data_IF_684914491618
#
_entry.id   IF_684914491618
#
_cell.length_a   1.000
_cell.length_b   1.000
_cell.length_c   1.000
_cell.angle_alpha   90.00
_cell.angle_beta   90.00
_cell.angle_gamma   90.00
#
_symmetry.space_group_name_H-M   'P 1'
#
loop_
_entity.id
_entity.type
_entity.pdbx_description
1 polymer ?
#
# COMPACT_ATOMS: atom_id res chain seq x y z
N UNK A 1 24.02 -5.67 37.32
CA UNK A 1 23.19 -6.78 37.24
C UNK A 1 21.73 -6.72 36.29
N UNK A 2 22.29 -6.65 35.07
CA UNK A 2 21.42 -6.77 34.16
C UNK A 2 21.25 -8.73 33.22
N UNK A 3 22.26 -9.18 33.40
CA UNK A 3 22.19 -10.41 32.59
C UNK A 3 21.49 -11.39 33.60
N UNK A 4 21.28 -11.06 34.15
CA UNK A 4 20.24 -12.09 35.40
C UNK A 4 19.08 -11.94 35.02
N UNK A 5 18.05 -11.04 34.57
CA UNK A 5 16.78 -11.20 34.47
C UNK A 5 16.31 -11.37 33.17
N UNK A 6 17.39 -12.08 31.91
CA UNK A 6 16.85 -12.16 30.72
C UNK A 6 16.91 -13.69 31.08
N UNK A 7 17.02 -14.94 31.76
CA UNK A 7 17.58 -16.39 31.72
C UNK A 7 18.51 -16.82 30.57
N UNK A 8 19.53 -16.13 30.45
CA UNK A 8 20.33 -16.44 29.51
C UNK A 8 21.19 -17.62 29.87
N UNK A 9 21.12 -19.08 29.27
CA UNK A 9 22.02 -20.11 29.71
C UNK A 9 23.17 -20.48 28.40
N UNK A 10 23.20 -19.49 27.62
CA UNK A 10 24.28 -20.10 26.62
C UNK A 10 24.72 -18.88 25.78
N UNK A 11 26.00 -18.67 25.41
CA UNK A 11 25.91 -17.46 24.70
C UNK A 11 26.99 -18.22 22.84
N UNK A 12 26.38 -17.65 22.08
CA UNK A 12 25.81 -16.76 21.90
C UNK A 12 24.31 -17.16 21.79
N UNK A 13 23.32 -15.83 22.30
CA UNK A 13 22.08 -16.08 22.40
C UNK A 13 21.46 -14.55 21.49
N UNK A 14 20.77 -15.02 20.44
CA UNK A 14 20.48 -13.94 19.45
C UNK A 14 18.59 -13.45 19.92
N UNK A 15 18.18 -12.64 20.33
CA UNK A 15 17.12 -12.59 20.74
C UNK A 15 16.48 -11.56 19.86
N UNK A 16 15.35 -11.26 18.95
CA UNK A 16 14.35 -10.87 18.33
C UNK A 16 12.99 -9.87 18.96
N UNK A 17 13.27 -8.50 19.19
CA UNK A 17 12.46 -8.02 20.03
C UNK A 17 12.00 -7.22 18.68
N UNK A 18 9.89 -7.05 18.63
CA UNK A 18 9.30 -6.48 18.06
C UNK A 18 8.35 -5.59 19.17
N UNK A 19 8.25 -4.56 19.23
CA UNK A 19 7.80 -3.61 19.90
C UNK A 19 7.68 -3.55 21.60
N UNK A 20 8.88 -4.08 22.01
CA UNK A 20 9.38 -3.92 23.40
C UNK A 20 9.25 -5.29 23.92
N UNK A 21 8.43 -6.35 23.07
CA UNK A 21 8.79 -7.83 23.29
C UNK A 21 9.44 -8.75 22.92
N UNK A 22 9.71 -9.40 23.62
CA UNK A 22 10.60 -10.65 22.73
C UNK A 22 9.40 -11.97 22.01
N UNK A 23 9.89 -11.93 20.85
CA UNK A 23 8.75 -12.70 20.03
C UNK A 23 9.43 -13.59 19.89
N UNK A 24 10.44 -13.75 19.49
CA UNK A 24 11.49 -14.99 19.03
C UNK A 24 13.18 -14.51 19.35
N UNK A 25 13.94 -15.89 19.42
CA UNK A 25 15.39 -15.89 20.01
C UNK A 25 16.03 -17.24 19.55
N UNK A 26 17.10 -17.54 19.07
CA UNK A 26 17.87 -19.07 19.12
C UNK A 26 18.71 -18.80 19.69
N UNK A 27 19.15 -19.74 20.55
CA UNK A 27 20.60 -19.79 21.49
C UNK A 27 21.34 -21.21 21.06
N UNK A 28 22.80 -20.09 20.56
CA UNK A 28 23.55 -21.24 19.69
C UNK A 28 24.01 -21.07 17.95
N UNK A 29 24.68 -21.46 17.47
CA UNK A 29 24.93 -21.27 15.98
C UNK A 29 23.94 -22.23 15.37
N UNK A 30 23.49 -21.07 14.55
CA UNK A 30 22.40 -21.94 13.41
C UNK A 30 23.03 -21.28 12.15
N UNK A 31 22.19 -22.16 11.66
CA UNK A 31 22.89 -21.33 9.76
C UNK A 31 22.23 -20.69 9.27
N UNK A 32 22.91 -20.13 8.16
CA UNK A 32 21.99 -18.55 7.71
C UNK A 32 21.14 -18.89 6.98
N UNK A 33 20.65 -19.90 6.42
CA UNK A 33 19.29 -20.10 6.75
C UNK A 33 18.24 -19.78 7.12
N UNK A 34 18.51 -20.78 8.48
CA UNK A 34 17.45 -20.92 9.77
C UNK A 34 17.29 -19.05 10.15
N UNK A 35 18.38 -18.66 10.30
CA UNK A 35 18.32 -16.63 10.38
C UNK A 35 17.31 -15.88 9.35
N UNK A 36 17.88 -16.36 8.76
CA UNK A 36 17.05 -15.69 7.04
C UNK A 36 15.58 -16.19 6.96
N UNK A 37 15.35 -17.30 7.23
CA UNK A 37 14.17 -18.25 7.33
C UNK A 37 12.84 -17.39 8.98
N UNK A 38 13.89 -16.82 9.67
CA UNK A 38 13.40 -16.57 10.88
C UNK A 38 13.14 -14.85 10.51
N UNK A 39 13.72 -14.52 10.10
CA UNK A 39 14.04 -12.67 9.67
C UNK A 39 12.59 -12.50 8.58
N UNK A 40 12.54 -13.41 7.55
CA UNK A 40 11.70 -13.41 6.38
C UNK A 40 10.22 -13.36 7.09
N UNK A 41 10.02 -13.89 8.05
CA UNK A 41 8.57 -13.80 8.98
C UNK A 41 8.25 -12.52 9.16
N UNK A 42 9.04 -11.78 9.71
CA UNK A 42 9.33 -10.24 10.63
C UNK A 42 9.33 -8.96 9.94
N UNK A 43 10.42 -9.34 8.58
CA UNK A 43 10.51 -8.60 7.64
C UNK A 43 9.04 -8.12 7.14
N UNK A 44 8.89 -6.50 6.75
CA UNK A 44 7.37 -5.76 5.98
C UNK A 44 7.90 -6.55 4.79
N UNK A 45 6.65 -6.99 4.43
CA UNK A 45 7.03 -7.41 3.03
C UNK A 45 7.11 -6.72 2.05
N UNK A 46 7.78 -7.41 1.04
CA UNK A 46 8.28 -6.02 -0.28
C UNK A 46 6.99 -5.28 -0.94
N UNK A 47 6.01 -5.61 -0.88
CA UNK A 47 4.77 -4.84 -0.88
C UNK A 47 4.44 -3.81 -0.35
N UNK A 48 4.51 -4.05 0.65
CA UNK A 48 4.40 -3.18 2.10
C UNK A 48 5.48 -1.83 1.81
N UNK A 49 6.76 -2.23 1.78
CA UNK A 49 7.74 -1.28 1.79
C UNK A 49 7.95 -0.42 0.26
N UNK A 50 7.06 -0.81 -0.99
CA UNK A 50 6.79 -0.83 -2.00
C UNK A 50 5.90 0.29 -1.83
N UNK A 51 4.75 -0.41 -1.24
CA UNK A 51 3.50 0.79 -1.16
C UNK A 51 3.77 2.00 -0.46
N UNK A 52 4.48 1.86 0.71
CA UNK A 52 5.08 3.13 1.56
C UNK A 52 5.92 3.62 0.66
N UNK A 53 7.16 4.01 0.11
CA UNK A 53 7.29 4.36 -0.67
C UNK A 53 6.66 5.35 -2.00
N UNK A 54 5.41 4.54 -2.75
CA UNK A 54 4.94 5.00 -3.26
C UNK A 54 4.03 6.40 -2.58
N UNK A 55 4.04 5.85 -1.56
CA UNK A 55 3.07 6.72 -0.67
C UNK A 55 3.31 8.37 -0.85
N UNK A 56 4.77 8.17 -0.10
CA UNK A 56 6.05 9.38 -0.06
C UNK A 56 6.09 9.79 -1.10
N UNK A 57 6.27 9.13 -2.06
CA UNK A 57 6.56 9.71 -3.74
C UNK A 57 4.95 10.44 -3.85
N UNK A 58 3.52 9.92 -3.61
CA UNK A 58 2.48 11.08 -3.94
C UNK A 58 2.52 12.27 -3.18
N UNK A 59 2.99 11.70 -1.74
CA UNK A 59 3.35 13.76 -0.74
C UNK A 59 3.79 14.14 -1.80
N UNK A 60 5.05 13.81 -2.47
CA UNK A 60 5.74 14.95 -2.47
C UNK A 60 5.14 15.08 -4.40
N UNK A 61 3.93 14.58 -5.04
CA UNK A 61 2.99 15.25 -6.03
C UNK A 61 3.82 14.22 -7.62
N UNK A 62 4.70 13.17 -6.93
CA UNK A 62 5.51 12.51 -8.07
C UNK A 62 4.69 11.28 -8.64
N UNK A 63 3.41 11.47 -8.81
CA UNK A 63 2.63 10.57 -9.28
C UNK A 63 3.44 9.33 -10.53
N UNK A 64 4.24 10.07 -11.41
CA UNK A 64 4.43 9.61 -12.32
C UNK A 64 5.91 8.95 -11.93
N UNK A 65 6.66 8.45 -10.68
CA UNK A 65 7.22 7.75 -10.32
C UNK A 65 7.11 6.64 -9.12
N UNK A 66 5.64 7.24 -8.70
CA UNK A 66 4.95 6.19 -7.73
C UNK A 66 4.09 4.93 -8.46
N UNK A 67 3.78 5.79 -9.53
CA UNK A 67 2.75 4.50 -10.42
C UNK A 67 3.08 3.02 -10.48
N UNK A 68 4.89 2.86 -11.35
CA UNK A 68 5.55 1.32 -11.65
C UNK A 68 5.80 1.13 -10.05
N UNK A 69 5.74 1.63 -8.96
CA UNK A 69 6.18 1.03 -7.64
C UNK A 69 4.80 0.93 -6.95
N UNK A 70 3.74 1.25 -7.23
CA UNK A 70 2.20 0.26 -7.06
C UNK A 70 2.20 -0.60 -7.73
N UNK A 71 2.55 -0.23 -9.11
CA UNK A 71 2.07 -1.72 -9.94
C UNK A 71 3.02 -2.70 -9.73
N UNK A 72 4.20 -2.89 -9.55
CA UNK A 72 5.00 -3.97 -8.85
C UNK A 72 4.24 -4.43 -7.69
N UNK A 73 3.75 -3.48 -6.11
CA UNK A 73 3.45 -3.96 -4.79
C UNK A 73 1.91 -4.41 -5.12
N UNK A 74 1.37 -4.03 -6.30
CA UNK A 74 0.00 -4.37 -6.68
C UNK A 74 0.18 -6.43 -6.76
N UNK A 75 0.93 -6.35 -7.66
CA UNK A 75 1.45 -7.66 -8.77
C UNK A 75 1.67 -8.63 -6.97
N UNK A 76 2.65 -7.86 -6.68
CA UNK A 76 3.24 -8.72 -5.22
C UNK A 76 2.25 -8.85 -4.49
N UNK A 77 1.48 -8.49 -3.62
CA UNK A 77 0.45 -8.45 -2.74
C UNK A 77 -0.77 -9.65 -3.07
N UNK A 78 -0.58 -9.96 -4.54
CA UNK A 78 -1.76 -11.05 -5.13
C UNK A 78 -3.19 -9.72 -4.98
N UNK A 79 -2.59 -8.62 -5.75
CA UNK A 79 -3.82 -7.78 -6.07
C UNK A 79 -5.02 -7.46 -4.48
N UNK A 80 -4.21 -6.75 -3.99
CA UNK A 80 -4.64 -6.47 -2.85
C UNK A 80 -5.70 -5.48 -2.99
N UNK A 81 -6.59 -4.93 -2.17
CA UNK A 81 -7.35 -3.91 -2.07
C UNK A 81 -6.95 -2.87 -1.95
N UNK A 82 -6.17 -2.65 -0.69
CA UNK A 82 -5.63 -0.99 -0.92
C UNK A 82 -4.35 -0.57 -1.50
N UNK A 83 -3.42 -1.48 -1.71
CA UNK A 83 -2.93 -1.11 -3.23
C UNK A 83 -3.47 -0.39 -3.82
N UNK A 84 -4.69 -1.60 -4.80
CA UNK A 84 -5.03 -1.55 -6.01
C UNK A 84 -6.07 0.47 -5.85
N UNK A 85 -6.23 0.56 -4.76
CA UNK A 85 -6.89 1.53 -4.41
C UNK A 85 -6.19 3.05 -4.73
N UNK A 86 -5.21 2.80 -3.92
CA UNK A 86 -3.79 3.57 -4.26
C UNK A 86 -3.33 4.07 -5.29
N UNK A 87 -2.87 2.55 -6.27
CA UNK A 87 -2.81 2.78 -7.82
C UNK A 87 -3.91 3.58 -8.52
N UNK A 88 -5.15 3.21 -8.16
CA UNK A 88 -6.23 3.94 -8.80
C UNK A 88 -6.34 5.69 -8.51
N UNK A 89 -5.71 5.93 -7.47
CA UNK A 89 -5.76 7.23 -7.15
C UNK A 89 -4.39 7.64 -8.03
N UNK A 90 -3.65 7.43 -7.72
CA UNK A 90 -2.16 7.91 -8.15
C UNK A 90 -2.47 7.93 -9.90
N UNK A 91 -3.33 6.85 -10.79
CA UNK A 91 -3.84 6.64 -11.93
C UNK A 91 -4.88 7.97 -12.24
N UNK A 92 -5.75 7.79 -11.67
CA UNK A 92 -6.61 9.37 -11.57
C UNK A 92 -5.69 11.17 -11.77
N UNK A 93 -4.79 10.77 -11.00
CA UNK A 93 -4.04 11.81 -10.57
C UNK A 93 -2.58 12.49 -11.71
N UNK A 94 -2.62 11.08 -12.77
CA UNK A 94 -1.86 11.09 -13.96
C UNK A 94 -3.10 10.94 -15.04
N UNK A 95 -3.68 11.51 -14.59
CA UNK A 95 -5.24 11.47 -15.84
C UNK A 95 -5.83 10.13 -16.66
N UNK A 96 -4.98 8.83 -16.54
CA UNK A 96 -5.08 7.66 -16.76
C UNK A 96 -6.26 6.81 -16.32
N UNK A 97 -7.63 7.99 -16.36
CA UNK A 97 -8.60 7.33 -16.11
C UNK A 97 -9.48 6.23 -16.62
N UNK A 98 -8.87 5.49 -17.76
CA UNK A 98 -9.61 4.42 -18.27
C UNK A 98 -8.37 3.13 -17.29
N UNK A 99 -7.63 3.15 -17.34
CA UNK A 99 -6.29 2.08 -16.43
C UNK A 99 -7.13 1.95 -14.80
N UNK A 100 -6.94 3.50 -14.74
CA UNK A 100 -7.90 3.23 -13.27
C UNK A 100 -9.26 2.59 -12.76
N UNK A 101 -9.88 2.55 -13.72
CA UNK A 101 -11.04 2.22 -13.78
C UNK A 101 -11.09 0.74 -13.93
N UNK A 102 -10.28 0.11 -14.67
CA UNK A 102 -10.16 -1.61 -15.27
C UNK A 102 -9.12 -2.06 -13.46
N UNK A 103 -8.35 -1.19 -13.15
CA UNK A 103 -8.16 -1.40 -11.87
C UNK A 103 -9.24 -1.78 -10.64
N UNK A 104 -10.09 -0.51 -10.58
CA UNK A 104 -10.87 -0.94 -9.64
C UNK A 104 -12.02 -2.21 -9.27
N UNK A 105 -12.28 -2.25 -11.06
CA UNK A 105 -12.68 -3.41 -10.97
C UNK A 105 -12.62 -4.85 -11.08
N UNK A 106 -10.96 -4.92 -10.69
CA UNK A 106 -10.15 -6.18 -10.16
C UNK A 106 -10.81 -6.06 -8.66
N UNK A 107 -10.72 -4.95 -7.52
CA UNK A 107 -11.15 -4.64 -6.22
C UNK A 107 -12.64 -5.91 -6.02
N UNK A 108 -12.49 -6.27 -5.13
CA UNK A 108 -13.66 -7.49 -4.79
C UNK A 108 -14.98 -6.70 -3.96
N UNK A 109 -16.13 -6.77 -4.18
CA UNK A 109 -17.14 -5.84 -3.65
C UNK A 109 -17.08 -5.70 -2.23
N UNK A 110 -16.51 -6.88 -1.03
CA UNK A 110 -16.47 -6.67 0.01
C UNK A 110 -15.70 -5.62 0.05
N UNK A 111 -14.18 -4.75 -0.48
CA UNK A 111 -13.66 -3.91 -0.10
C UNK A 111 -13.83 -2.17 -0.78
N UNK A 112 -15.50 -2.68 -1.21
CA UNK A 112 -15.86 -1.32 -2.04
C UNK A 112 -16.44 -0.57 -1.09
N UNK A 113 -15.26 0.19 -0.20
CA UNK A 113 -15.57 0.97 0.53
C UNK A 113 -16.39 2.44 -0.14
N UNK A 114 -16.53 3.47 0.98
CA UNK A 114 -16.92 4.67 0.55
C UNK A 114 -15.54 5.39 -0.14
N UNK A 115 -14.29 5.12 0.44
CA UNK A 115 -13.20 5.59 -1.14
C UNK A 115 -13.23 5.34 -2.35
N UNK A 116 -13.58 3.79 -2.76
CA UNK A 116 -14.05 3.48 -3.66
C UNK A 116 -15.05 4.22 -4.33
N UNK A 117 -16.13 4.65 -3.99
CA UNK A 117 -17.16 5.21 -4.62
C UNK A 117 -16.73 6.61 -4.88
N UNK A 118 -15.99 7.07 -4.02
CA UNK A 118 -15.44 8.58 -4.21
C UNK A 118 -14.26 8.37 -5.47
N UNK A 119 -13.61 7.65 -5.94
CA UNK A 119 -12.71 7.08 -6.88
C UNK A 119 -13.24 6.94 -8.02
N UNK A 120 -14.25 6.45 -8.38
CA UNK A 120 -15.19 6.10 -9.26
C UNK A 120 -15.49 7.61 -9.66
N UNK A 121 -16.38 8.00 -9.00
CA UNK A 121 -17.04 9.57 -8.88
C UNK A 121 -16.11 10.51 -9.80
N UNK A 122 -14.72 10.31 -9.40
CA UNK A 122 -13.81 11.21 -9.61
C UNK A 122 -13.42 11.08 -11.25
N UNK A 123 -13.34 9.36 -11.90
CA UNK A 123 -13.29 9.09 -13.00
C UNK A 123 -14.17 9.28 -13.67
N UNK A 124 -15.78 9.36 -12.98
CA UNK A 124 -16.63 9.79 -13.90
C UNK A 124 -16.87 11.45 -14.32
N UNK A 125 -16.37 11.68 -13.34
CA UNK A 125 -16.23 13.33 -13.60
C UNK A 125 -15.21 13.96 -14.80
N UNK A 126 -14.25 13.59 -14.68
CA UNK A 126 -13.00 13.32 -15.86
C UNK A 126 -13.24 12.79 -17.42
N UNK A 127 -14.32 11.79 -17.17
CA UNK A 127 -14.58 11.19 -18.72
C UNK A 127 -15.93 12.05 -18.82
N UNK A 128 -16.73 13.01 -18.36
CA UNK A 128 -18.11 13.58 -18.73
C UNK A 128 -17.36 14.77 -19.16
N UNK A 129 -17.91 15.65 -20.56
CA UNK A 129 -17.20 16.82 -21.06
C UNK A 129 -18.36 17.50 -19.73
N UNK A 130 -17.47 18.78 -19.25
CA UNK A 130 -18.11 19.85 -17.93
C UNK A 130 -19.61 20.34 -19.09
N UNK A 131 -20.33 19.71 -18.39
CA UNK A 131 -21.89 19.89 -19.39
C UNK A 131 -22.08 21.60 -18.76
N UNK A 132 -21.74 22.30 -19.43
CA UNK A 132 -21.66 23.75 -19.19
C UNK A 132 -23.60 23.99 -19.23
N UNK A 133 -24.08 24.15 -17.97
CA UNK A 133 -25.24 24.19 -17.66
C UNK A 133 -25.90 25.58 -18.68
N UNK A 134 -26.47 25.49 -19.39
CA UNK A 134 -27.13 26.54 -20.28
C UNK A 134 -27.95 27.07 -18.95
N UNK A 135 -27.81 28.27 -18.50
CA UNK A 135 -28.05 28.76 -18.42
C UNK A 135 -28.90 29.84 -19.51
N UNK A 136 -30.30 29.01 -19.62
CA UNK A 136 -31.09 29.43 -21.15
C UNK A 136 -31.89 30.77 -20.08
N UNK A 137 -31.53 31.91 -20.69
CA UNK A 137 -32.04 33.24 -20.33
C UNK A 137 -33.15 33.28 -19.87
N UNK A 138 -33.21 33.56 -18.55
CA UNK A 138 -34.56 34.59 -18.03
C UNK A 138 -34.38 36.10 -18.42
N UNK A 139 -34.59 35.87 -19.91
CA UNK A 139 -35.27 37.18 -20.20
C UNK A 139 -36.74 36.92 -21.09
N UNK A 140 -37.39 36.95 -20.14
CA UNK A 140 -39.19 37.21 -20.72
C UNK A 140 -40.05 37.53 -19.69
N UNK A 141 -40.08 38.99 -18.86
CA UNK A 141 -40.80 39.77 -18.80
C UNK A 141 -40.99 40.82 -17.58
#
# INVERSE_FOLDING_TARGET
MLASQFGLRAIPTVYLFQNGQPVDGFEGPQPEEAVRALLDKFLPREEELKAQQALALMEEENYAEALPLLKDAWQLSNQESQIGLLLAETLIALHRSDEAETVLKTVPLQDQDTRYQGLVAQIELLKKPPTRRKFSNCSSR
#
